data_IF_566574851301
#
_entry.id   IF_566574851301
#
_cell.length_a   1.000
_cell.length_b   1.000
_cell.length_c   1.000
_cell.angle_alpha   90.00
_cell.angle_beta   90.00
_cell.angle_gamma   90.00
#
_symmetry.space_group_name_H-M   'P 1'
#
loop_
_entity.id
_entity.type
_entity.pdbx_description
1 polymer ?
#
# COMPACT_ATOMS: atom_id res chain seq x y z
N UNK A 1 -10.02 -36.55 28.29
CA UNK A 1 -8.59 -36.54 27.58
C UNK A 1 -8.91 -36.23 26.23
N UNK A 2 -9.40 -36.89 25.37
CA UNK A 2 -10.35 -36.99 23.98
C UNK A 2 -10.33 -35.37 23.14
N UNK A 3 -11.03 -34.33 24.47
CA UNK A 3 -10.90 -33.46 23.92
C UNK A 3 -10.20 -32.33 23.80
N UNK A 4 -9.21 -32.66 24.37
CA UNK A 4 -7.68 -32.02 24.53
C UNK A 4 -7.27 -32.08 23.94
N UNK A 5 -7.00 -33.80 23.26
CA UNK A 5 -5.98 -33.99 21.67
C UNK A 5 -6.88 -33.52 20.57
N UNK A 6 -7.71 -33.36 20.82
CA UNK A 6 -8.68 -33.02 19.60
C UNK A 6 -8.32 -31.52 19.39
N UNK A 7 -8.48 -30.94 20.43
CA UNK A 7 -8.38 -29.26 20.37
C UNK A 7 -6.60 -28.97 19.76
N UNK A 8 -5.77 -29.86 20.50
CA UNK A 8 -4.48 -29.73 20.28
C UNK A 8 -4.12 -30.01 18.53
N UNK A 9 -4.97 -31.05 18.54
CA UNK A 9 -4.43 -31.23 17.15
C UNK A 9 -4.89 -30.52 15.72
N UNK A 10 -6.22 -29.75 16.48
CA UNK A 10 -6.88 -28.92 15.56
C UNK A 10 -5.91 -27.46 15.37
N UNK A 11 -5.21 -27.25 16.39
CA UNK A 11 -3.97 -25.79 16.78
C UNK A 11 -2.98 -26.32 15.50
N UNK A 12 -2.34 -27.44 15.57
CA UNK A 12 -1.54 -28.08 14.97
C UNK A 12 -1.62 -28.07 13.38
N UNK A 13 -3.09 -28.17 12.90
CA UNK A 13 -3.67 -28.31 11.89
C UNK A 13 -3.82 -26.94 11.64
N UNK A 14 -4.14 -25.96 11.84
CA UNK A 14 -4.26 -24.47 11.38
C UNK A 14 -3.19 -24.07 11.19
N UNK A 15 -2.11 -23.85 12.42
CA UNK A 15 -0.66 -23.58 11.89
C UNK A 15 0.18 -24.32 10.83
N UNK A 16 -0.04 -24.90 10.36
CA UNK A 16 0.67 -26.36 9.26
C UNK A 16 -0.03 -25.89 8.08
N UNK A 17 -1.29 -25.52 8.65
CA UNK A 17 -2.09 -25.34 7.39
C UNK A 17 -1.81 -23.52 7.01
N UNK A 18 -1.33 -22.60 8.30
CA UNK A 18 -1.02 -21.33 8.05
C UNK A 18 0.34 -21.13 7.04
N UNK A 19 1.17 -22.41 7.39
CA UNK A 19 2.41 -22.95 5.99
C UNK A 19 2.45 -23.09 5.03
N UNK A 20 1.47 -23.45 4.88
CA UNK A 20 1.76 -24.17 3.44
C UNK A 20 0.49 -22.57 2.71
N UNK A 21 -0.22 -21.86 3.23
CA UNK A 21 -1.45 -20.64 2.87
C UNK A 21 -0.56 -20.01 2.73
N UNK A 22 0.44 -19.38 3.74
CA UNK A 22 1.49 -18.49 3.62
C UNK A 22 2.23 -18.37 2.69
N UNK A 23 3.00 -19.74 2.61
CA UNK A 23 3.97 -20.01 1.50
C UNK A 23 3.85 -19.79 0.00
N UNK A 24 2.35 -20.50 -0.27
CA UNK A 24 1.25 -20.11 -1.58
C UNK A 24 0.71 -18.51 -1.89
N UNK A 25 0.82 -17.95 -0.88
CA UNK A 25 0.36 -16.42 -1.04
C UNK A 25 1.25 -15.32 -1.05
N UNK A 26 2.63 -15.55 -0.61
CA UNK A 26 3.57 -15.21 -1.08
C UNK A 26 4.03 -15.27 -2.04
N UNK A 27 3.70 -16.40 -2.81
CA UNK A 27 4.46 -16.77 -4.37
C UNK A 27 3.15 -16.23 -5.49
N UNK A 28 2.05 -15.81 -5.27
CA UNK A 28 1.28 -15.05 -5.65
C UNK A 28 1.69 -13.67 -5.39
N UNK A 29 1.52 -13.08 -4.46
CA UNK A 29 2.17 -11.75 -3.75
C UNK A 29 4.03 -11.39 -5.21
N UNK A 30 4.96 -12.25 -4.92
CA UNK A 30 5.38 -12.35 -5.44
C UNK A 30 5.56 -12.27 -7.24
N UNK A 31 4.31 -13.45 -7.88
CA UNK A 31 3.83 -12.97 -9.04
C UNK A 31 3.59 -11.33 -9.67
N UNK A 32 2.59 -11.31 -8.76
CA UNK A 32 1.58 -10.40 -9.22
C UNK A 32 2.93 -9.27 -9.31
N UNK A 33 3.08 -8.89 -8.27
CA UNK A 33 4.24 -7.69 -8.20
C UNK A 33 5.34 -7.54 -9.04
N UNK A 34 5.90 -9.00 -9.44
CA UNK A 34 6.67 -9.64 -10.61
C UNK A 34 6.71 -8.47 -11.92
N UNK A 35 5.22 -8.60 -12.34
CA UNK A 35 4.89 -8.40 -13.35
C UNK A 35 4.61 -6.66 -13.38
N UNK A 36 4.72 -6.14 -12.08
CA UNK A 36 4.72 -4.52 -12.61
C UNK A 36 6.36 -3.66 -12.02
N UNK A 37 6.53 -2.44 -12.06
CA UNK A 37 7.15 -2.00 -12.34
C UNK A 37 7.78 -1.48 -11.01
N UNK A 38 7.97 -2.15 -9.71
CA UNK A 38 7.83 -1.75 -8.33
C UNK A 38 9.31 -2.31 -8.26
N UNK A 39 10.32 -1.55 -7.54
CA UNK A 39 11.89 -2.15 -7.05
C UNK A 39 11.39 -3.17 -6.64
N UNK A 40 12.84 -3.97 -7.08
CA UNK A 40 13.25 -5.13 -6.52
C UNK A 40 13.44 -5.33 -5.19
N UNK A 41 13.63 -4.18 -4.50
CA UNK A 41 13.94 -4.65 -2.54
C UNK A 41 12.56 -3.82 -2.41
N UNK A 42 12.00 -3.32 -2.49
CA UNK A 42 9.92 -3.25 -2.20
C UNK A 42 9.46 -4.61 -2.31
N UNK A 43 9.68 -5.17 -3.79
CA UNK A 43 9.03 -6.71 -3.70
C UNK A 43 9.08 -7.44 -2.90
N UNK A 44 11.01 -7.72 -2.74
CA UNK A 44 11.37 -8.84 -1.71
C UNK A 44 10.98 -8.80 -0.53
N UNK A 45 10.75 -7.37 0.34
CA UNK A 45 10.03 -6.65 1.33
C UNK A 45 9.04 -7.78 1.38
N UNK A 46 7.83 -7.18 0.56
CA UNK A 46 6.46 -7.83 0.67
C UNK A 46 6.19 -9.10 0.86
N UNK A 47 7.27 -9.94 -0.23
CA UNK A 47 6.91 -11.09 -0.15
C UNK A 47 7.54 -11.97 1.42
N UNK A 48 8.54 -11.49 1.82
CA UNK A 48 9.19 -11.47 2.54
C UNK A 48 8.32 -11.65 4.06
N UNK A 49 7.65 -10.18 4.06
CA UNK A 49 6.73 -9.96 4.86
C UNK A 49 5.66 -11.23 5.39
N UNK A 50 5.03 -11.78 3.99
CA UNK A 50 3.95 -11.86 3.76
C UNK A 50 3.53 -13.45 4.82
N UNK A 51 4.16 -14.69 4.75
CA UNK A 51 4.72 -15.35 5.03
C UNK A 51 4.63 -15.27 7.08
N UNK A 52 5.37 -14.91 7.81
CA UNK A 52 5.85 -14.41 9.08
C UNK A 52 4.30 -13.33 9.35
N UNK A 53 3.53 -12.58 8.56
CA UNK A 53 2.42 -12.04 9.16
C UNK A 53 1.35 -12.95 9.42
N UNK A 54 0.94 -13.99 8.68
CA UNK A 54 -0.11 -14.83 8.38
C UNK A 54 0.33 -15.96 9.33
N UNK A 55 1.64 -16.33 9.53
CA UNK A 55 1.95 -17.66 11.21
C UNK A 55 1.82 -16.31 12.11
N UNK A 56 2.00 -15.26 11.98
CA UNK A 56 1.30 -14.31 13.40
C UNK A 56 0.24 -14.85 13.92
N UNK A 57 -0.93 -14.43 12.98
CA UNK A 57 -2.40 -14.89 12.95
C UNK A 57 -2.82 -15.79 13.22
N UNK A 58 -2.24 -16.85 12.93
CA UNK A 58 -2.44 -18.25 13.11
C UNK A 58 -2.24 -18.86 14.28
N UNK A 59 -0.67 -18.00 14.62
CA UNK A 59 -0.27 -19.25 16.30
C UNK A 59 -1.45 -17.80 16.85
N UNK A 60 -1.60 -16.83 16.73
CA UNK A 60 -3.11 -16.14 17.75
C UNK A 60 -3.88 -17.05 17.94
N UNK A 61 -4.39 -17.57 17.05
CA UNK A 61 -5.53 -17.88 16.69
C UNK A 61 -5.56 -19.66 17.45
N UNK A 62 -4.68 -20.30 17.32
CA UNK A 62 -3.89 -21.82 17.74
C UNK A 62 -4.03 -21.55 19.16
N UNK A 63 -3.50 -20.53 19.89
CA UNK A 63 -3.11 -20.21 21.71
C UNK A 63 -4.67 -19.91 22.24
N UNK A 64 -5.21 -19.00 21.14
CA UNK A 64 -6.71 -19.23 21.23
C UNK A 64 -7.41 -20.29 21.77
N UNK A 65 -7.44 -21.04 20.84
CA UNK A 65 -7.89 -22.19 20.61
C UNK A 65 -7.65 -23.26 21.84
N UNK A 66 -6.56 -23.19 22.65
CA UNK A 66 -6.28 -23.97 23.12
C UNK A 66 -6.75 -23.36 24.64
N UNK A 67 -7.21 -22.64 24.92
CA UNK A 67 -7.38 -21.66 25.80
C UNK A 67 -6.89 -20.70 26.50
N UNK A 68 -5.87 -20.19 25.72
CA UNK A 68 -4.50 -19.36 26.32
C UNK A 68 -5.23 -17.54 26.28
N UNK A 69 -5.45 -16.84 27.12
CA UNK A 69 -5.61 -15.83 27.02
C UNK A 69 -4.70 -14.78 26.04
N UNK A 70 -4.88 -14.82 24.96
CA UNK A 70 -4.29 -13.71 23.75
C UNK A 70 -5.04 -11.99 23.80
N UNK A 71 -5.60 -11.90 25.00
CA UNK A 71 -5.99 -10.66 24.54
C UNK A 71 -4.68 -9.03 24.96
N UNK A 72 -3.55 -9.81 25.68
CA UNK A 72 -2.66 -8.78 25.89
C UNK A 72 -1.54 -9.24 24.45
N UNK A 73 -1.61 -10.28 23.62
CA UNK A 73 -1.03 -10.34 22.67
C UNK A 73 -1.71 -9.62 21.36
N UNK A 74 -2.98 -9.52 21.33
CA UNK A 74 -3.69 -8.84 20.61
C UNK A 74 -3.74 -7.55 20.66
N UNK A 75 -3.64 -6.70 22.01
CA UNK A 75 -3.48 -5.22 22.15
C UNK A 75 -1.97 -5.24 21.64
N UNK A 76 -1.21 -5.55 21.91
CA UNK A 76 0.52 -5.33 21.47
C UNK A 76 0.29 -5.38 19.51
N UNK A 77 -0.51 -6.45 19.69
CA UNK A 77 -0.12 -6.35 17.90
C UNK A 77 -1.11 -5.02 17.24
N UNK A 78 -2.31 -4.90 17.70
CA UNK A 78 -2.94 -3.73 17.38
C UNK A 78 -2.26 -2.56 17.47
N UNK A 79 -2.34 -2.40 18.37
CA UNK A 79 -0.84 -0.90 18.91
C UNK A 79 0.34 -1.16 17.54
N UNK A 80 1.32 -2.14 17.53
CA UNK A 80 1.90 -2.15 16.73
C UNK A 80 1.53 -2.16 15.08
N UNK A 81 0.12 -2.42 15.00
CA UNK A 81 -0.34 -2.29 13.55
C UNK A 81 -0.87 -0.81 13.17
N UNK A 82 -1.66 -0.16 14.14
CA UNK A 82 -1.67 1.39 14.43
C UNK A 82 -0.54 2.53 14.12
N UNK A 83 0.87 2.13 15.03
CA UNK A 83 1.75 2.69 14.21
C UNK A 83 2.19 2.86 13.20
N UNK A 84 2.57 1.27 12.52
CA UNK A 84 2.16 1.52 11.24
C UNK A 84 1.78 2.01 9.89
N UNK A 85 0.45 1.74 10.48
CA UNK A 85 -0.45 2.32 9.93
C UNK A 85 -0.54 4.52 9.73
N UNK A 86 -0.22 4.61 10.76
CA UNK A 86 0.49 5.71 11.21
C UNK A 86 1.17 6.49 10.54
N UNK A 87 2.32 6.05 10.15
CA UNK A 87 3.55 5.71 9.79
C UNK A 87 3.37 5.95 7.95
N UNK A 88 2.67 5.09 7.52
CA UNK A 88 2.03 5.05 6.15
C UNK A 88 1.43 6.45 5.93
N UNK A 89 0.55 7.00 7.02
CA UNK A 89 -0.58 7.26 6.19
C UNK A 89 -0.43 8.70 5.30
N UNK A 90 0.47 9.36 5.08
CA UNK A 90 0.78 10.00 3.76
C UNK A 90 0.98 9.35 2.63
N UNK A 91 1.92 8.00 2.23
CA UNK A 91 1.71 7.30 0.93
C UNK A 91 0.55 6.91 0.51
N UNK A 92 -0.63 6.42 1.54
CA UNK A 92 -1.50 5.54 1.86
C UNK A 92 -2.36 7.30 1.37
N UNK A 93 -2.28 8.46 1.38
CA UNK A 93 -3.15 9.85 0.99
C UNK A 93 -3.00 9.82 -0.21
N UNK A 94 -1.01 9.52 -0.71
CA UNK A 94 -1.05 10.39 -1.66
C UNK A 94 -1.45 9.39 -3.00
N UNK A 95 -1.80 7.73 -2.65
CA UNK A 95 -1.91 6.76 -3.29
C UNK A 95 -3.98 7.02 -3.98
N UNK A 96 -4.68 6.84 -3.07
CA UNK A 96 -6.02 7.75 -3.08
C UNK A 96 -6.02 8.93 -3.89
N UNK A 97 -5.30 9.84 -3.72
CA UNK A 97 -5.14 10.99 -4.18
C UNK A 97 -4.96 10.90 -6.03
N UNK A 98 -3.75 10.06 -6.55
CA UNK A 98 -3.74 9.16 -7.87
C UNK A 98 -4.53 8.84 -8.11
N UNK A 99 -5.95 8.41 -7.49
CA UNK A 99 -6.83 7.02 -8.11
C UNK A 99 -7.96 8.52 -8.05
N UNK A 100 -7.88 9.19 -7.46
CA UNK A 100 -8.94 10.66 -7.61
C UNK A 100 -8.49 10.51 -9.01
N UNK A 101 -7.39 11.73 -9.54
CA UNK A 101 -6.01 12.05 -10.55
C UNK A 101 -6.31 11.34 -11.96
N UNK A 102 -6.52 9.96 -11.40
CA UNK A 102 -6.59 9.13 -12.76
C UNK A 102 -7.91 8.78 -13.14
N UNK A 103 -9.11 9.02 -12.16
CA UNK A 103 -10.60 8.59 -12.23
C UNK A 103 -10.83 9.67 -13.09
N UNK A 104 -10.82 11.19 -11.78
CA UNK A 104 -11.11 12.08 -12.97
C UNK A 104 -10.81 13.14 -13.83
N UNK A 105 -9.38 13.19 -14.28
CA UNK A 105 -8.80 13.23 -15.19
C UNK A 105 -8.93 15.29 -14.86
N UNK A 106 -8.55 15.77 -14.49
CA UNK A 106 -8.97 16.98 -14.28
C UNK A 106 -7.78 17.86 -15.42
N UNK A 107 -6.49 17.66 -14.78
CA UNK A 107 -5.33 17.70 -16.34
C UNK A 107 -5.04 16.74 -17.01
N UNK A 108 -4.64 16.81 -17.65
CA UNK A 108 -3.39 15.75 -18.98
C UNK A 108 -1.70 15.65 -18.90
N UNK A 109 -1.12 14.88 -19.01
CA UNK A 109 0.21 15.35 -20.01
C UNK A 109 -0.23 16.16 -20.94
N UNK A 110 0.66 17.69 -20.99
CA UNK A 110 0.98 18.21 -22.01
C UNK A 110 -0.05 19.56 -21.43
N UNK A 111 -0.55 19.48 -20.12
CA UNK A 111 -1.54 20.84 -20.03
C UNK A 111 -0.58 21.59 -18.98
N UNK A 112 -0.32 23.11 -18.98
CA UNK A 112 0.09 24.14 -18.29
C UNK A 112 -1.19 24.04 -16.96
N UNK A 113 -0.28 23.85 -15.88
CA UNK A 113 -1.01 23.90 -14.38
C UNK A 113 -0.22 24.94 -14.13
N UNK A 114 -1.10 25.40 -12.56
CA UNK A 114 -0.31 25.98 -11.38
C UNK A 114 -1.09 24.79 -10.28
N UNK A 115 -0.08 24.15 -9.75
CA UNK A 115 -0.64 23.33 -8.45
C UNK A 115 0.52 23.89 -7.50
N UNK A 116 -0.10 24.28 -6.16
CA UNK A 116 0.48 24.77 -4.80
C UNK A 116 1.32 25.43 -5.16
N UNK A 117 0.83 26.78 -6.00
CA UNK A 117 1.32 27.93 -6.31
C UNK A 117 2.83 27.69 -7.55
N UNK A 118 2.62 26.75 -7.67
CA UNK A 118 3.99 26.10 -8.61
C UNK A 118 3.56 26.11 -10.18
N UNK A 119 4.08 26.91 -10.77
CA UNK A 119 3.06 26.93 -12.67
C UNK A 119 4.38 26.22 -13.54
N UNK A 120 3.62 25.12 -14.32
CA UNK A 120 4.76 24.51 -15.06
C UNK A 120 3.61 23.13 -15.83
N UNK A 121 4.25 22.89 -16.89
CA UNK A 121 3.57 21.70 -17.85
C UNK A 121 4.16 20.85 -17.16
N UNK A 122 2.72 19.68 -17.29
CA UNK A 122 2.22 18.27 -16.59
C UNK A 122 2.88 17.60 -17.88
N UNK A 123 3.96 16.81 -17.11
CA UNK A 123 5.16 15.82 -17.49
C UNK A 123 4.45 14.15 -17.82
N UNK A 124 4.61 14.33 -16.09
CA UNK A 124 3.43 13.17 -15.79
C UNK A 124 2.87 12.78 -14.47
N UNK A 125 2.04 11.79 -14.35
CA UNK A 125 0.80 11.40 -13.55
C UNK A 125 1.09 10.21 -13.04
N UNK A 126 1.46 10.30 -11.73
CA UNK A 126 2.33 9.36 -11.04
C UNK A 126 1.43 8.48 -9.78
N UNK A 127 1.45 7.07 -9.41
CA UNK A 127 0.85 6.95 -8.46
C UNK A 127 0.64 7.90 -7.29
N UNK A 128 1.78 8.06 -6.96
CA UNK A 128 2.40 8.99 -5.44
C UNK A 128 2.29 10.38 -6.17
N UNK A 129 2.77 10.91 -7.20
CA UNK A 129 3.12 11.91 -7.60
C UNK A 129 2.70 12.59 -8.78
N UNK A 130 2.69 13.44 -8.78
CA UNK A 130 2.60 14.34 -10.38
C UNK A 130 3.96 15.58 -10.59
N UNK A 131 4.28 14.96 -11.91
CA UNK A 131 5.39 15.50 -12.42
C UNK A 131 5.00 16.96 -13.47
N UNK A 132 5.92 18.20 -12.67
CA UNK A 132 5.93 19.37 -13.46
C UNK A 132 7.48 19.88 -14.44
N UNK A 133 7.19 20.20 -15.39
CA UNK A 133 8.30 21.03 -15.65
C UNK A 133 8.37 22.47 -15.86
N UNK A 134 8.77 23.16 -15.41
CA UNK A 134 8.90 24.73 -14.87
C UNK A 134 9.17 24.92 -16.34
N UNK A 135 9.13 26.54 -16.91
CA UNK A 135 9.65 27.18 -17.28
C UNK A 135 11.48 27.39 -18.18
N UNK A 136 11.64 27.23 -16.81
CA UNK A 136 13.60 27.52 -16.86
C UNK A 136 13.80 25.89 -16.87
N UNK A 137 13.16 25.07 -17.18
CA UNK A 137 13.90 23.28 -17.28
C UNK A 137 13.47 22.63 -15.86
N UNK A 138 13.44 23.53 -15.17
CA UNK A 138 13.14 22.41 -13.60
C UNK A 138 12.36 22.07 -13.84
N UNK A 139 12.46 20.54 -13.39
CA UNK A 139 11.48 19.56 -12.72
C UNK A 139 11.10 19.28 -11.47
N UNK A 140 9.77 19.64 -11.38
CA UNK A 140 9.06 19.76 -10.08
C UNK A 140 8.39 18.45 -9.25
N UNK A 141 8.74 17.88 -8.76
CA UNK A 141 7.47 16.04 -7.96
C UNK A 141 6.62 17.00 -7.15
N UNK A 142 5.35 16.93 -7.45
CA UNK A 142 4.30 17.24 -6.20
C UNK A 142 4.08 16.26 -5.88
N UNK A 143 3.92 15.87 -4.45
CA UNK A 143 3.07 14.48 -4.13
C UNK A 143 1.18 14.82 -4.58
N UNK A 144 0.82 13.77 -4.88
CA UNK A 144 -0.76 13.86 -5.35
C UNK A 144 -1.76 14.34 -4.40
N UNK A 145 -1.50 14.10 -3.04
CA UNK A 145 -2.25 14.85 -2.15
C UNK A 145 -2.81 16.20 -1.72
N UNK A 146 -1.13 16.70 -2.42
CA UNK A 146 -0.95 18.54 -2.50
C UNK A 146 -1.64 18.66 -4.00
N UNK A 147 -1.45 18.39 -5.10
CA UNK A 147 -1.98 18.43 -6.32
C UNK A 147 -3.50 18.40 -6.27
N UNK A 148 -4.22 17.58 -5.20
CA UNK A 148 -5.63 17.92 -5.55
C UNK A 148 -5.92 18.25 -4.13
N UNK A 149 -5.52 19.16 -3.03
CA UNK A 149 -5.64 19.33 -1.70
C UNK A 149 -5.83 20.90 -1.28
N UNK A 150 -5.11 21.68 -2.54
CA UNK A 150 -5.13 22.61 -3.47
C UNK A 150 -5.84 23.41 -4.61
N UNK A 151 -6.79 24.88 -4.65
CA UNK A 151 -6.97 24.91 -5.80
C UNK A 151 -5.99 25.21 -6.54
N UNK A 152 -6.51 24.50 -8.00
CA UNK A 152 -5.63 24.58 -9.20
C UNK A 152 -5.83 25.28 -10.30
N UNK A 153 -5.19 25.86 -11.12
CA UNK A 153 -5.47 26.40 -11.99
C UNK A 153 -4.96 25.70 -13.54
N UNK A 154 -6.08 25.32 -14.81
CA UNK A 154 -5.62 24.73 -15.15
C UNK A 154 -5.73 25.52 -17.06
N UNK A 155 -4.72 25.78 -17.22
CA UNK A 155 -4.50 26.23 -19.20
C UNK A 155 -4.99 24.92 -20.02
N UNK A 156 -5.40 24.29 -20.52
CA UNK A 156 -5.22 22.89 -21.31
C UNK A 156 -4.91 23.65 -22.69
N UNK A 157 -4.58 22.71 -23.27
CA UNK A 157 -3.40 22.96 -24.00
C UNK A 157 -4.21 23.03 -25.84
N UNK A 158 -4.90 23.85 -26.34
CA UNK A 158 -5.74 24.12 -27.45
C UNK A 158 -5.26 22.93 -28.68
N UNK A 159 -6.00 22.06 -28.40
CA UNK A 159 -6.47 21.03 -29.42
C UNK A 159 -5.82 21.69 -30.68
N UNK A 160 -5.08 21.51 -31.55
CA UNK A 160 -4.21 21.84 -32.70
C UNK A 160 -5.50 20.69 -33.70
N UNK A 161 -6.31 21.52 -33.93
CA UNK A 161 -7.03 20.21 -35.00
C UNK A 161 -6.60 20.13 -36.78
#
# INVERSE_FOLDING_TARGET
MTEALWTIAKAFALVGGAWFVGGWLADIVGALLGQTRVDRMVRSLLVRLTKPLIMLIAIAAALSQIGVDIRVLLAILASGALAVGLGLQSTVANLVAGGILFSRRPFRTGDEVTLTEIEGTVVGIGWLSVLLDESDGTRVIIPNRLAIGAPMRIRKKAEEG
#
